data_IF_403914567887
#
_entry.id   IF_403914567887
#
_cell.length_a   1.000
_cell.length_b   1.000
_cell.length_c   1.000
_cell.angle_alpha   90.00
_cell.angle_beta   90.00
_cell.angle_gamma   90.00
#
_symmetry.space_group_name_H-M   'P 1'
#
loop_
_entity.id
_entity.type
_entity.pdbx_description
1 polymer ?
#
# COMPACT_ATOMS: atom_id res chain seq x y z
N UNK A 1 -48.41 -31.28 -8.33
CA UNK A 1 -46.73 -30.22 -8.72
C UNK A 1 -45.43 -31.78 -8.53
N UNK A 2 -45.35 -31.80 -10.43
CA UNK A 2 -44.60 -32.73 -10.74
C UNK A 2 -42.96 -32.22 -10.30
N UNK A 3 -42.21 -33.17 -9.82
CA UNK A 3 -40.70 -32.88 -9.53
C UNK A 3 -40.02 -32.96 -10.32
N UNK A 4 -38.88 -32.25 -10.51
CA UNK A 4 -37.99 -32.18 -11.99
C UNK A 4 -36.87 -32.99 -11.43
N UNK A 5 -37.14 -33.52 -13.48
CA UNK A 5 -36.74 -34.95 -13.45
C UNK A 5 -34.68 -34.41 -13.51
N UNK A 6 -34.47 -33.23 -13.05
CA UNK A 6 -32.71 -33.29 -12.25
C UNK A 6 -32.63 -32.69 -11.42
N UNK A 7 -33.42 -32.76 -10.17
CA UNK A 7 -33.22 -32.92 -9.07
C UNK A 7 -32.57 -34.02 -7.87
N UNK A 8 -31.72 -33.56 -7.67
CA UNK A 8 -30.21 -34.84 -7.12
C UNK A 8 -30.98 -35.51 -5.69
N UNK A 9 -30.76 -36.68 -5.59
CA UNK A 9 -30.91 -37.56 -5.09
C UNK A 9 -31.00 -37.64 -3.76
N UNK A 10 -30.03 -37.14 -3.15
CA UNK A 10 -30.02 -36.44 -2.06
C UNK A 10 -30.28 -35.14 -1.27
N UNK A 11 -30.77 -33.92 -2.16
CA UNK A 11 -31.49 -33.12 -1.71
C UNK A 11 -30.42 -32.01 -1.21
N UNK A 12 -29.32 -32.15 -1.48
CA UNK A 12 -28.16 -31.19 -1.20
C UNK A 12 -27.93 -30.46 -2.50
N UNK A 13 -27.93 -29.22 -3.22
CA UNK A 13 -28.02 -28.71 -3.88
C UNK A 13 -25.88 -28.87 -4.05
N UNK A 14 -25.38 -29.34 -5.12
CA UNK A 14 -23.95 -29.45 -5.05
C UNK A 14 -23.02 -27.66 -4.86
N UNK A 15 -24.34 -26.71 -5.41
CA UNK A 15 -23.49 -25.53 -5.13
C UNK A 15 -23.86 -25.00 -3.91
N UNK A 16 -24.53 -25.45 -3.20
CA UNK A 16 -24.63 -24.61 -1.95
C UNK A 16 -23.15 -24.77 -0.98
N UNK A 17 -22.14 -25.76 -0.75
CA UNK A 17 -20.96 -25.70 -0.43
C UNK A 17 -20.42 -24.98 -0.90
N UNK A 18 -20.24 -24.53 -2.13
CA UNK A 18 -19.56 -23.91 -2.76
C UNK A 18 -19.86 -22.28 -2.64
N UNK A 19 -21.23 -22.10 -2.60
CA UNK A 19 -21.63 -20.83 -2.29
C UNK A 19 -20.82 -20.42 -0.95
N UNK A 20 -21.34 -21.38 -0.04
CA UNK A 20 -20.84 -21.30 1.34
C UNK A 20 -19.61 -20.62 1.99
N UNK A 21 -18.94 -21.45 1.07
CA UNK A 21 -17.15 -21.66 1.48
C UNK A 21 -16.72 -20.39 0.72
N UNK A 22 -17.42 -19.82 -0.70
CA UNK A 22 -17.08 -18.19 -1.25
C UNK A 22 -17.72 -17.32 -0.12
N UNK A 23 -18.67 -17.29 0.65
CA UNK A 23 -19.36 -16.23 1.47
C UNK A 23 -18.50 -16.28 2.54
N UNK A 24 -17.36 -17.05 3.12
CA UNK A 24 -16.43 -17.13 4.09
C UNK A 24 -15.42 -16.22 3.75
N UNK A 25 -15.10 -15.46 2.89
CA UNK A 25 -14.16 -14.20 3.06
C UNK A 25 -15.20 -13.11 2.96
N UNK A 26 -15.12 -13.06 4.56
CA UNK A 26 -16.13 -11.64 4.85
C UNK A 26 -15.18 -10.12 5.34
N UNK A 27 -15.21 -9.79 3.85
CA UNK A 27 -14.77 -8.87 3.39
C UNK A 27 -15.79 -7.85 4.40
N UNK A 28 -15.10 -7.09 5.33
CA UNK A 28 -15.41 -5.89 6.21
C UNK A 28 -15.49 -4.85 5.39
N UNK A 29 -17.20 -4.23 5.07
CA UNK A 29 -17.84 -3.49 4.11
C UNK A 29 -17.03 -2.13 4.11
N UNK A 30 -16.11 -1.68 4.30
CA UNK A 30 -15.65 -0.29 4.44
C UNK A 30 -16.43 0.83 3.33
N UNK A 31 -16.97 1.80 4.40
CA UNK A 31 -17.84 2.72 3.34
C UNK A 31 -16.73 3.31 2.51
N UNK A 32 -16.93 4.01 1.25
CA UNK A 32 -15.79 4.98 0.22
C UNK A 32 -15.58 6.14 1.32
N UNK A 33 -16.84 6.26 2.59
CA UNK A 33 -16.67 7.90 3.52
C UNK A 33 -15.24 7.42 4.13
N UNK A 34 -15.26 6.07 4.76
CA UNK A 34 -14.40 5.47 5.48
C UNK A 34 -13.18 5.67 4.96
N UNK A 35 -12.67 5.17 3.77
CA UNK A 35 -11.57 5.17 2.95
C UNK A 35 -11.13 6.23 2.61
N UNK A 36 -11.91 6.74 1.96
CA UNK A 36 -11.11 8.28 1.38
C UNK A 36 -10.73 9.02 2.36
N UNK A 37 -11.35 8.73 3.79
CA UNK A 37 -11.40 9.49 5.11
C UNK A 37 -10.16 9.41 5.57
N UNK A 38 -9.71 8.19 6.20
CA UNK A 38 -8.37 7.46 6.82
C UNK A 38 -7.52 7.62 5.68
N UNK A 39 -7.57 7.94 4.05
CA UNK A 39 -6.57 7.85 3.86
C UNK A 39 -6.29 9.15 3.67
N UNK A 40 -7.17 10.16 3.47
CA UNK A 40 -6.71 11.73 3.97
C UNK A 40 -6.24 12.29 5.16
N UNK A 41 -6.74 11.25 6.34
CA UNK A 41 -6.05 11.98 7.44
C UNK A 41 -4.76 11.44 7.86
N UNK A 42 -3.99 9.83 7.32
CA UNK A 42 -3.23 9.63 7.39
C UNK A 42 -2.12 10.53 6.75
N UNK A 43 -2.30 11.31 5.73
CA UNK A 43 -1.14 12.15 4.97
C UNK A 43 -1.68 13.36 5.32
N UNK A 44 -2.44 13.84 6.27
CA UNK A 44 -2.46 15.07 6.95
C UNK A 44 -1.32 14.79 8.45
N UNK A 45 -2.02 13.51 9.00
CA UNK A 45 -1.11 13.47 10.17
C UNK A 45 0.51 13.34 9.84
N UNK A 46 0.63 12.38 8.60
CA UNK A 46 2.25 12.28 8.38
C UNK A 46 2.91 13.37 8.31
N UNK A 47 2.16 14.56 7.30
CA UNK A 47 2.43 15.73 6.99
C UNK A 47 3.45 16.44 8.43
N UNK A 48 2.11 16.71 9.64
CA UNK A 48 2.18 17.08 10.80
C UNK A 48 2.86 16.68 11.23
N UNK A 49 3.41 14.98 11.51
CA UNK A 49 4.13 14.24 12.22
C UNK A 49 5.66 14.89 11.75
N UNK A 50 5.91 14.56 10.28
CA UNK A 50 7.23 15.35 9.57
C UNK A 50 7.60 16.75 10.09
N UNK A 51 7.07 17.88 9.50
CA UNK A 51 7.23 18.96 10.00
C UNK A 51 7.27 19.20 11.23
N UNK A 52 6.72 18.71 12.74
CA UNK A 52 6.91 18.52 13.89
C UNK A 52 8.51 18.46 14.17
N UNK A 53 8.75 17.48 13.45
CA UNK A 53 9.78 16.58 13.64
C UNK A 53 11.42 17.46 12.96
N UNK A 54 11.11 17.77 11.66
CA UNK A 54 12.10 19.07 10.81
C UNK A 54 12.42 20.19 11.87
N UNK A 55 11.06 20.44 12.18
CA UNK A 55 11.00 22.18 13.49
C UNK A 55 12.04 21.70 14.92
N UNK A 56 11.45 20.96 15.47
CA UNK A 56 11.89 20.22 16.78
C UNK A 56 13.83 19.68 16.68
N UNK A 57 14.20 19.44 15.17
CA UNK A 57 15.74 18.95 14.43
C UNK A 57 15.93 20.39 14.03
N UNK A 58 15.62 21.13 13.61
CA UNK A 58 15.97 22.31 13.19
C UNK A 58 16.46 21.98 11.83
N UNK A 59 16.15 21.36 11.09
CA UNK A 59 16.20 21.30 9.80
C UNK A 59 14.82 21.47 8.79
N UNK A 60 14.44 22.50 9.24
CA UNK A 60 12.73 23.39 8.28
C UNK A 60 13.18 23.79 6.87
N UNK A 61 14.79 24.06 6.89
CA UNK A 61 15.00 24.78 5.80
C UNK A 61 16.21 24.04 5.24
N UNK A 62 16.57 22.88 5.36
CA UNK A 62 17.31 22.10 4.77
C UNK A 62 17.46 22.13 3.45
N UNK A 63 18.73 22.18 2.79
CA UNK A 63 18.97 22.16 1.35
C UNK A 63 18.89 20.17 0.60
N UNK A 64 17.96 20.09 -0.68
CA UNK A 64 17.91 19.10 -1.28
C UNK A 64 19.31 18.12 -1.20
N UNK A 65 19.75 17.05 -0.69
CA UNK A 65 20.84 16.86 -0.33
C UNK A 65 21.37 16.81 0.58
N UNK A 66 21.54 17.54 1.58
CA UNK A 66 21.90 17.81 2.87
C UNK A 66 21.11 16.91 3.88
N UNK A 67 20.64 15.98 3.59
CA UNK A 67 19.50 15.42 4.63
C UNK A 67 20.24 14.49 5.41
N UNK A 68 19.82 14.57 6.53
CA UNK A 68 20.48 13.43 7.61
C UNK A 68 20.70 12.37 7.60
N UNK A 69 21.44 11.15 8.60
CA UNK A 69 21.01 10.10 7.79
C UNK A 69 19.87 9.28 8.14
N UNK A 70 19.31 9.92 9.62
CA UNK A 70 18.38 9.37 10.04
C UNK A 70 16.89 10.15 9.45
N UNK A 71 17.11 11.05 8.52
CA UNK A 71 15.87 11.61 8.27
C UNK A 71 15.28 10.43 7.12
N UNK A 72 15.82 9.24 6.51
CA UNK A 72 15.07 8.44 5.43
C UNK A 72 14.21 7.81 6.30
N UNK A 73 14.70 7.13 7.67
CA UNK A 73 13.78 6.15 8.57
C UNK A 73 12.81 6.59 8.82
N UNK A 74 12.78 7.89 9.44
CA UNK A 74 11.93 8.82 10.08
C UNK A 74 10.96 9.55 9.59
N UNK A 75 11.21 9.57 7.65
CA UNK A 75 10.10 10.04 7.24
C UNK A 75 9.23 8.86 6.69
N UNK A 76 10.15 7.87 6.56
CA UNK A 76 9.53 6.71 5.96
C UNK A 76 8.19 6.43 7.20
N UNK A 77 8.71 6.03 8.51
CA UNK A 77 7.88 6.16 9.87
C UNK A 77 6.87 7.48 9.51
N UNK A 78 6.81 8.49 10.07
CA UNK A 78 6.15 9.38 9.85
C UNK A 78 5.01 9.30 8.82
N UNK A 79 5.56 8.70 7.42
CA UNK A 79 4.30 8.48 6.66
C UNK A 79 3.48 7.30 6.91
N UNK A 80 4.04 6.08 6.87
CA UNK A 80 3.66 4.79 7.02
C UNK A 80 2.96 4.59 8.12
N UNK A 81 3.28 5.16 9.37
CA UNK A 81 2.88 4.81 10.99
C UNK A 81 1.21 5.11 10.70
N UNK A 82 0.85 6.59 10.68
CA UNK A 82 0.09 7.10 9.92
C UNK A 82 -1.21 5.84 9.51
N UNK A 83 -1.00 5.64 8.43
CA UNK A 83 -1.67 4.65 7.54
C UNK A 83 -1.56 3.18 8.73
N UNK A 84 -0.50 2.54 9.42
CA UNK A 84 -0.68 1.36 10.08
C UNK A 84 -2.07 2.26 11.07
N UNK A 85 -1.88 2.89 12.00
CA UNK A 85 -2.69 3.34 12.92
C UNK A 85 -4.40 3.30 11.99
N UNK A 86 -4.14 3.65 11.54
CA UNK A 86 -5.93 4.19 10.49
C UNK A 86 -6.74 3.24 10.11
N UNK A 87 -5.40 2.09 9.37
CA UNK A 87 -6.10 0.72 9.59
C UNK A 87 -6.07 -0.19 10.37
N UNK A 88 -5.21 -0.18 11.81
CA UNK A 88 -5.80 -0.42 13.20
C UNK A 88 -6.98 -0.14 13.68
N UNK A 89 -7.56 1.20 13.56
CA UNK A 89 -8.32 1.99 14.12
C UNK A 89 -9.72 1.46 13.05
N UNK A 90 -9.02 1.52 11.48
CA UNK A 90 -10.82 1.00 10.93
C UNK A 90 -11.09 -0.27 11.08
N UNK A 91 -10.13 -1.30 11.22
CA UNK A 91 -10.46 -2.80 11.27
C UNK A 91 -10.98 -2.97 12.57
N UNK A 92 -10.89 -1.73 13.78
CA UNK A 92 -11.72 -1.85 15.09
C UNK A 92 -12.94 -1.80 15.05
N UNK A 93 -13.36 -0.54 13.91
CA UNK A 93 -13.96 0.46 14.62
C UNK A 93 -15.29 -0.04 13.44
N UNK A 94 -14.59 -0.46 12.41
CA UNK A 94 -15.79 -0.52 11.24
C UNK A 94 -15.56 -2.15 10.62
N UNK A 95 -15.03 -2.70 11.08
CA UNK A 95 -14.44 -4.40 10.52
C UNK A 95 -14.65 -5.12 11.66
N UNK A 96 -13.56 -6.24 11.67
CA UNK A 96 -13.95 -7.30 12.32
C UNK A 96 -13.03 -7.41 13.17
N UNK A 97 -12.06 -6.57 13.81
CA UNK A 97 -11.00 -5.95 14.64
C UNK A 97 -9.94 -7.46 14.65
N UNK A 98 -10.08 -8.20 12.94
CA UNK A 98 -9.02 -9.08 13.12
C UNK A 98 -8.31 -8.59 11.66
N UNK A 99 -7.25 -7.59 11.95
CA UNK A 99 -6.41 -7.18 11.13
C UNK A 99 -6.06 -7.87 9.77
N UNK A 100 -5.51 -9.53 9.80
CA UNK A 100 -5.06 -10.15 9.04
C UNK A 100 -6.84 -10.63 7.77
N UNK A 101 -7.68 -10.79 8.27
CA UNK A 101 -8.99 -11.08 7.38
C UNK A 101 -9.66 -10.11 7.03
N UNK A 102 -9.67 -8.66 7.87
CA UNK A 102 -9.81 -7.34 7.49
C UNK A 102 -9.03 -6.79 6.03
N UNK A 103 -7.33 -7.12 5.91
CA UNK A 103 -7.33 -6.60 5.02
C UNK A 103 -6.57 -7.71 4.20
N UNK A 104 -6.55 -8.74 3.87
CA UNK A 104 -6.14 -9.99 2.93
C UNK A 104 -4.60 -10.33 3.07
N UNK A 105 -4.21 -10.38 4.22
CA UNK A 105 -3.02 -10.95 4.45
C UNK A 105 -3.12 -12.32 3.84
N UNK A 106 -3.08 -12.43 3.24
CA UNK A 106 -2.79 -14.34 2.24
C UNK A 106 -1.89 -14.09 0.71
N UNK A 107 -0.44 -15.14 1.71
CA UNK A 107 0.25 -15.02 0.60
C UNK A 107 0.01 -16.22 -0.70
N UNK A 108 -0.14 -16.12 -1.71
CA UNK A 108 0.12 -17.70 -2.98
C UNK A 108 1.50 -17.63 -3.26
N UNK A 109 1.78 -18.73 -3.67
CA UNK A 109 3.11 -19.15 -4.45
C UNK A 109 2.51 -18.19 -5.95
N UNK A 110 1.83 -18.38 -6.61
CA UNK A 110 1.63 -17.31 -7.56
C UNK A 110 1.74 -16.04 -7.38
N UNK A 111 2.01 -15.19 -6.49
CA UNK A 111 1.25 -14.05 -6.29
C UNK A 111 3.75 -13.60 -6.54
N UNK A 112 4.44 -14.90 -6.53
CA UNK A 112 5.76 -14.86 -7.00
C UNK A 112 5.69 -14.43 -8.79
N UNK A 113 4.75 -14.25 -9.42
CA UNK A 113 4.83 -14.02 -10.77
C UNK A 113 4.32 -12.87 -10.80
N UNK A 114 3.81 -12.49 -9.91
CA UNK A 114 3.78 -10.34 -9.69
C UNK A 114 5.41 -9.79 -9.67
N UNK A 115 6.69 -10.48 -9.12
CA UNK A 115 8.04 -9.75 -8.95
C UNK A 115 8.37 -9.63 -10.84
N UNK A 116 8.34 -10.67 -11.25
CA UNK A 116 8.61 -9.87 -12.94
C UNK A 116 7.47 -9.07 -13.68
N UNK A 117 6.29 -8.87 -13.24
CA UNK A 117 5.14 -8.32 -13.62
C UNK A 117 5.31 -7.12 -12.94
N UNK A 118 5.78 -7.01 -11.59
CA UNK A 118 6.33 -5.41 -11.12
C UNK A 118 7.92 -4.97 -11.81
N UNK A 119 8.41 -5.53 -12.30
CA UNK A 119 9.61 -5.45 -12.72
C UNK A 119 9.58 -4.81 -14.16
N UNK A 120 8.45 -5.02 -14.76
CA UNK A 120 8.01 -5.39 -16.00
C UNK A 120 7.27 -3.63 -15.98
N UNK A 121 6.62 -3.48 -14.93
CA UNK A 121 5.29 -2.48 -14.46
C UNK A 121 6.28 -0.96 -14.44
N UNK A 122 7.41 -1.31 -13.83
CA UNK A 122 8.59 -0.52 -13.27
C UNK A 122 9.09 0.10 -13.93
N UNK A 123 9.52 -1.05 -15.45
CA UNK A 123 10.46 -0.04 -16.54
C UNK A 123 9.33 0.69 -17.54
N UNK A 124 7.82 0.03 -17.52
CA UNK A 124 6.76 0.61 -18.72
C UNK A 124 6.10 1.53 -17.87
N UNK A 125 5.67 1.65 -16.77
CA UNK A 125 4.11 2.08 -16.15
C UNK A 125 4.90 3.80 -15.25
N UNK A 126 5.89 3.36 -15.03
CA UNK A 126 6.66 4.85 -14.55
C UNK A 126 6.98 5.15 -15.56
N UNK A 127 7.84 4.84 -16.74
CA UNK A 127 8.30 5.68 -17.74
C UNK A 127 7.17 6.67 -18.23
N UNK A 128 6.40 5.83 -18.56
CA UNK A 128 4.91 6.20 -19.08
C UNK A 128 4.19 6.95 -18.38
N UNK A 129 4.11 6.84 -16.99
CA UNK A 129 3.53 7.82 -15.98
C UNK A 129 4.27 9.28 -15.69
N UNK A 130 5.43 9.27 -15.65
CA UNK A 130 6.55 10.52 -15.84
C UNK A 130 6.99 10.73 -17.55
N UNK A 131 6.80 10.15 -18.26
CA UNK A 131 6.66 10.71 -19.72
C UNK A 131 6.01 12.42 -19.92
N UNK A 132 4.11 12.45 -19.94
CA UNK A 132 4.01 13.70 -20.11
C UNK A 132 4.75 14.68 -19.16
N UNK A 133 5.09 14.10 -17.94
CA UNK A 133 5.61 15.44 -16.72
C UNK A 133 7.10 15.75 -17.41
N UNK A 134 7.86 14.82 -18.10
CA UNK A 134 8.80 14.93 -18.76
C UNK A 134 8.85 16.01 -19.71
N UNK A 135 7.83 15.98 -20.52
CA UNK A 135 7.83 16.86 -21.98
C UNK A 135 7.49 18.09 -21.01
N UNK A 136 6.18 18.06 -19.72
CA UNK A 136 5.57 19.39 -19.47
C UNK A 136 7.08 19.84 -18.60
N UNK A 137 7.70 19.60 -18.04
CA UNK A 137 8.44 19.93 -17.14
C UNK A 137 10.07 19.43 -16.65
N UNK A 138 10.86 19.83 -17.70
CA UNK A 138 12.08 19.01 -18.28
C UNK A 138 12.58 18.99 -17.06
N UNK A 139 12.91 20.61 -16.05
CA UNK A 139 13.93 21.21 -15.40
C UNK A 139 14.10 19.81 -14.23
N UNK A 140 12.41 19.30 -13.59
CA UNK A 140 12.25 18.75 -12.34
C UNK A 140 12.47 17.20 -12.94
N UNK A 141 11.58 17.03 -13.75
CA UNK A 141 11.92 15.14 -14.07
C UNK A 141 12.80 14.91 -15.19
N UNK A 142 13.69 15.47 -15.76
CA UNK A 142 15.32 15.11 -16.16
C UNK A 142 15.61 13.57 -15.40
N UNK A 143 15.64 12.37 -15.93
CA UNK A 143 16.58 11.37 -15.42
C UNK A 143 17.71 11.28 -14.82
N UNK A 144 18.80 12.11 -14.88
CA UNK A 144 19.61 12.58 -14.61
C UNK A 144 19.69 13.08 -12.81
N UNK A 145 18.73 13.67 -12.95
CA UNK A 145 18.32 14.80 -11.43
C UNK A 145 17.79 13.30 -10.38
N UNK A 146 16.80 12.23 -11.30
CA UNK A 146 15.91 11.21 -10.34
C UNK A 146 17.24 10.62 -9.94
N UNK A 147 18.18 10.33 -10.77
CA UNK A 147 19.16 9.18 -10.89
C UNK A 147 20.56 9.69 -9.72
N UNK A 148 20.71 10.68 -9.67
CA UNK A 148 21.73 11.77 -8.85
C UNK A 148 20.84 11.63 -7.59
N UNK A 149 19.48 12.12 -7.31
CA UNK A 149 18.97 11.91 -6.04
C UNK A 149 19.16 10.84 -5.33
N UNK A 150 18.89 9.40 -5.76
CA UNK A 150 18.46 8.25 -5.82
C UNK A 150 20.36 7.89 -5.06
N UNK A 151 21.48 8.11 -6.18
CA UNK A 151 22.67 7.91 -5.47
C UNK A 151 23.53 8.62 -4.70
N UNK A 152 22.86 9.82 -4.33
CA UNK A 152 23.38 10.47 -3.36
C UNK A 152 22.05 9.92 -1.76
N UNK A 153 21.59 9.62 -1.98
CA UNK A 153 20.49 8.87 -0.96
C UNK A 153 20.78 7.44 -0.49
N UNK A 154 21.65 6.41 -1.51
CA UNK A 154 22.38 5.53 -1.65
C UNK A 154 24.03 5.60 -0.80
N UNK A 155 24.76 6.60 -1.37
CA UNK A 155 26.01 6.66 -1.21
C UNK A 155 25.72 7.64 0.13
N UNK A 156 24.97 8.08 0.53
CA UNK A 156 24.79 9.10 2.34
C UNK A 156 24.43 7.64 3.20
N UNK A 157 23.18 6.28 2.69
CA UNK A 157 23.07 5.18 3.12
C UNK A 157 24.78 4.64 3.71
N UNK A 158 25.67 4.64 4.25
CA UNK A 158 26.62 3.31 4.92
C UNK A 158 26.62 3.09 5.78
N UNK A 159 26.93 1.70 6.06
CA UNK A 159 26.82 1.01 7.59
C UNK A 159 25.48 0.38 7.87
N UNK A 160 25.26 0.91 8.88
CA UNK A 160 23.42 0.25 9.87
C UNK A 160 22.25 0.87 8.90
N UNK A 161 22.66 2.46 8.14
CA UNK A 161 21.68 3.03 7.73
C UNK A 161 21.55 2.35 5.77
N UNK A 162 22.46 1.82 5.42
CA UNK A 162 21.85 1.14 4.08
C UNK A 162 20.99 -0.15 4.59
N UNK A 163 21.25 -0.88 6.02
CA UNK A 163 20.40 -1.71 6.30
C UNK A 163 19.11 -1.47 6.22
N UNK A 164 18.99 -0.23 7.40
CA UNK A 164 17.52 0.50 7.38
C UNK A 164 16.70 0.79 6.64
N UNK A 165 17.84 1.28 5.34
CA UNK A 165 17.45 1.93 4.00
C UNK A 165 16.57 0.68 2.83
N UNK A 166 17.43 -0.65 3.04
CA UNK A 166 16.74 -1.49 2.52
C UNK A 166 15.58 -2.24 3.28
N UNK A 167 15.56 -2.51 4.62
CA UNK A 167 14.64 -2.99 4.86
C UNK A 167 13.18 -2.19 4.85
N UNK A 168 13.21 -0.95 4.99
CA UNK A 168 12.28 0.46 4.56
C UNK A 168 11.45 0.28 3.38
N UNK A 169 12.56 0.42 2.44
CA UNK A 169 12.62 -0.12 0.86
C UNK A 169 12.06 -1.34 0.58
N UNK A 170 12.44 -2.59 0.55
CA UNK A 170 12.03 -4.00 0.16
C UNK A 170 11.16 -4.29 1.13
N UNK A 171 10.83 -4.00 1.96
CA UNK A 171 9.86 -4.86 3.15
C UNK A 171 8.75 -3.72 3.59
N UNK A 172 9.28 -2.96 4.03
CA UNK A 172 7.92 -1.53 4.55
C UNK A 172 7.58 -1.14 3.99
N UNK A 173 7.80 -0.42 2.62
CA UNK A 173 7.01 0.05 1.89
C UNK A 173 5.64 -0.37 1.03
N UNK A 174 6.44 -1.78 0.45
CA UNK A 174 5.64 -3.19 -0.13
C UNK A 174 4.32 -3.86 0.98
N UNK A 175 4.78 -4.02 2.17
CA UNK A 175 4.16 -4.19 3.07
C UNK A 175 2.79 -3.41 3.51
N UNK A 176 3.17 -2.24 3.33
CA UNK A 176 2.18 -0.99 3.94
C UNK A 176 1.26 -0.88 2.72
N UNK A 177 2.21 -0.70 1.41
CA UNK A 177 1.21 -0.50 -0.22
C UNK A 177 0.12 -1.73 -0.03
N UNK A 178 0.72 -3.05 0.00
CA UNK A 178 -0.55 -4.03 0.07
C UNK A 178 -1.45 -4.09 0.60
N UNK A 179 -1.43 -3.75 1.73
CA UNK A 179 -2.53 -3.54 3.33
C UNK A 179 -3.40 -2.21 2.83
N UNK A 180 -3.05 -1.31 1.87
CA UNK A 180 -3.17 -0.19 2.12
C UNK A 180 -4.01 -0.01 0.52
N UNK A 181 -3.93 -0.40 -0.62
CA UNK A 181 -3.71 0.20 -1.77
C UNK A 181 -5.02 -1.92 -2.63
N UNK A 182 -4.15 -2.71 -1.86
CA UNK A 182 -5.15 -4.23 -2.45
C UNK A 182 -5.72 -4.22 -1.48
N UNK A 183 -5.55 -4.58 -0.11
CA UNK A 183 -6.68 -4.78 1.29
C UNK A 183 -7.41 -3.56 1.43
N UNK A 184 -7.31 -2.49 1.93
CA UNK A 184 -7.98 -1.58 1.90
C UNK A 184 -8.89 -1.05 0.74
N UNK A 185 -8.59 -0.85 -0.29
CA UNK A 185 -8.95 -0.25 -1.29
C UNK A 185 -9.84 -0.82 -2.50
N UNK A 186 -8.57 -1.56 -3.20
CA UNK A 186 -9.00 -2.30 -4.15
C UNK A 186 -10.09 -3.90 -3.71
N UNK A 187 -9.70 -4.07 -2.44
CA UNK A 187 -10.62 -4.91 -1.65
C UNK A 187 -12.13 -4.39 -1.42
N UNK A 188 -12.58 -3.82 -1.53
CA UNK A 188 -13.82 -3.01 -1.39
C UNK A 188 -14.27 -2.29 -2.58
N UNK A 189 -13.50 -1.74 -3.38
CA UNK A 189 -13.81 -1.66 -5.64
C UNK A 189 -14.39 -3.45 -5.78
N UNK A 190 -13.49 -3.90 -5.60
CA UNK A 190 -13.90 -5.55 -6.31
C UNK A 190 -15.06 -5.52 -5.55
N UNK A 191 -15.56 -6.00 -5.09
CA UNK A 191 -16.62 -6.06 -3.71
C UNK A 191 -18.36 -5.48 -4.68
N UNK A 192 -17.81 -4.15 -5.26
CA UNK A 192 -19.01 -3.26 -5.79
C UNK A 192 -19.09 -3.81 -7.50
N UNK A 193 -18.29 -4.30 -8.05
CA UNK A 193 -18.52 -4.41 -9.31
C UNK A 193 -18.61 -5.84 -10.08
N UNK A 194 -18.95 -6.78 -8.47
CA UNK A 194 -19.58 -7.91 -8.45
C UNK A 194 -20.97 -8.41 -8.69
#
# INVERSE_FOLDING_TARGET
MSKSPWAPPFGEDPYTGAEQASDQITTSDFSVRVIVGTWLSSYVVALVITTIILGATGNIDMAAGAEPKWFLGVSAISLWGPFLVGLLIVSNRFGSGNFAKDFFLSFRLIDLAGIPIGVVSQLLLVGLATWPFRVLFPEKFDPENVEKRARDLFDNAHGFWLVVLVVVVVFGAPIIEELVYRGFIHGHLRKNIN
#
